data_IF_692964376604
#
_entry.id   IF_692964376604
#
_cell.length_a   1.000
_cell.length_b   1.000
_cell.length_c   1.000
_cell.angle_alpha   90.00
_cell.angle_beta   90.00
_cell.angle_gamma   90.00
#
_symmetry.space_group_name_H-M   'P 1'
#
loop_
_entity.id
_entity.type
_entity.pdbx_description
1 polymer ?
#
# COMPACT_ATOMS: atom_id res chain seq x y z
N UNK A 1 -1.23 -7.96 5.75
CA UNK A 1 -1.99 -6.62 6.50
C UNK A 1 -1.30 -5.85 6.94
N UNK A 2 -0.04 -5.76 7.12
CA UNK A 2 0.60 -5.43 7.37
C UNK A 2 0.73 -3.68 7.10
N UNK A 3 0.36 -2.69 5.80
CA UNK A 3 0.40 -1.24 5.54
C UNK A 3 -0.94 -1.25 6.02
N UNK A 4 -2.18 -1.91 6.07
CA UNK A 4 -3.63 -1.57 6.64
C UNK A 4 -3.64 -1.11 8.08
N UNK A 5 -2.77 -2.01 9.09
CA UNK A 5 -2.32 -1.81 10.65
C UNK A 5 -1.07 -0.98 10.43
N UNK A 6 -0.27 -0.34 9.56
CA UNK A 6 0.33 0.51 9.59
C UNK A 6 -0.49 2.17 9.77
N UNK A 7 -1.52 2.03 8.54
CA UNK A 7 -2.47 3.14 8.84
C UNK A 7 -3.31 3.24 9.68
N UNK A 8 -3.59 2.31 10.89
CA UNK A 8 -4.89 2.75 11.30
C UNK A 8 -3.40 2.88 12.99
N UNK A 9 -2.32 2.30 13.13
CA UNK A 9 -1.27 2.60 14.08
C UNK A 9 -0.87 4.27 13.71
N UNK A 10 -0.44 4.75 12.69
CA UNK A 10 -0.05 5.74 12.34
C UNK A 10 -1.13 7.11 12.06
N UNK A 11 -1.91 6.80 11.48
CA UNK A 11 -3.07 7.46 11.12
C UNK A 11 -2.80 9.12 10.94
N UNK A 12 -2.03 8.86 9.47
CA UNK A 12 -1.48 9.76 8.66
C UNK A 12 -2.77 10.95 8.35
N UNK A 13 -2.69 12.09 7.98
CA UNK A 13 -3.28 12.70 7.05
C UNK A 13 -3.67 12.54 5.84
N UNK A 14 -4.41 11.50 5.43
CA UNK A 14 -4.71 10.66 4.60
C UNK A 14 -5.96 9.97 4.33
N UNK A 15 -7.10 9.91 2.80
CA UNK A 15 -7.93 9.56 2.51
C UNK A 15 -8.01 8.07 2.76
N UNK A 16 -6.95 7.71 2.28
CA UNK A 16 -6.93 6.11 1.90
C UNK A 16 -5.49 5.86 1.59
N UNK A 17 -4.83 4.18 1.49
CA UNK A 17 -3.78 3.93 1.25
C UNK A 17 -4.03 2.68 -0.55
N UNK A 18 -3.42 2.97 -1.29
CA UNK A 18 -3.21 2.02 -2.68
C UNK A 18 -1.91 1.38 -3.16
N UNK A 19 -1.97 0.00 -3.53
CA UNK A 19 -0.93 -0.53 -4.19
C UNK A 19 -1.45 -0.82 -5.67
N UNK A 20 -0.68 0.14 -6.46
CA UNK A 20 -0.81 -0.04 -7.94
C UNK A 20 -0.76 -0.88 -8.80
N UNK A 21 -1.46 -1.24 -9.46
CA UNK A 21 -2.00 -2.53 -10.27
C UNK A 21 -2.03 -3.71 -9.67
N UNK A 22 -1.32 -4.85 -10.06
CA UNK A 22 -2.12 -6.02 -9.60
C UNK A 22 -1.25 -6.80 -9.13
N UNK A 23 0.34 -6.73 -8.48
CA UNK A 23 1.46 -7.83 -8.30
C UNK A 23 1.33 -8.84 -7.58
N UNK A 24 1.82 -9.74 -8.66
CA UNK A 24 1.95 -11.17 -7.57
C UNK A 24 2.88 -11.41 -6.59
N UNK A 25 1.57 -12.30 -5.55
CA UNK A 25 2.65 -12.53 -4.12
C UNK A 25 1.64 -11.45 -3.12
N UNK A 26 0.20 -10.36 -3.49
CA UNK A 26 -0.33 -9.92 -2.65
C UNK A 26 -1.67 -10.50 -2.51
N UNK A 27 -2.39 -10.08 -1.81
CA UNK A 27 -3.83 -10.63 -1.06
C UNK A 27 -4.68 -11.30 -2.31
N UNK A 28 -5.28 -11.84 -2.83
CA UNK A 28 -6.00 -12.79 -3.41
C UNK A 28 -4.90 -12.68 -5.24
N UNK A 29 -3.72 -12.24 -5.33
CA UNK A 29 -2.92 -12.96 -6.31
C UNK A 29 -1.49 -13.70 -6.00
N UNK A 30 -1.81 -14.86 -5.53
CA UNK A 30 -1.30 -15.82 -5.18
C UNK A 30 0.40 -16.53 -6.25
N UNK A 31 1.28 -16.36 -5.34
CA UNK A 31 2.69 -16.68 -6.28
C UNK A 31 3.94 -15.94 -5.72
N UNK A 32 4.81 -16.12 -6.32
CA UNK A 32 6.38 -15.69 -5.56
C UNK A 32 6.31 -14.23 -5.84
N UNK A 33 7.09 -13.23 -5.18
CA UNK A 33 7.00 -12.00 -4.78
C UNK A 33 8.18 -11.79 -5.75
N UNK A 34 8.62 -11.02 -6.70
CA UNK A 34 9.63 -10.72 -7.40
C UNK A 34 10.06 -9.45 -7.34
N UNK A 35 9.48 -8.39 -6.82
CA UNK A 35 9.79 -6.87 -6.03
C UNK A 35 9.13 -6.41 -5.39
N UNK A 36 9.41 -5.46 -4.52
CA UNK A 36 9.12 -5.02 -3.05
C UNK A 36 7.70 -4.00 -3.62
N UNK A 37 6.86 -4.24 -2.79
CA UNK A 37 5.79 -3.47 -2.79
C UNK A 37 5.72 -2.04 -2.59
N UNK A 38 5.46 -1.05 -3.78
CA UNK A 38 5.85 0.43 -3.30
C UNK A 38 4.02 0.79 -2.52
N UNK A 39 3.93 0.79 -1.49
CA UNK A 39 2.32 1.25 -1.12
C UNK A 39 2.33 2.92 -1.08
N UNK A 40 0.96 3.36 -1.70
CA UNK A 40 0.74 4.55 -1.56
C UNK A 40 -0.52 5.53 -1.03
N UNK A 41 -0.16 7.18 0.06
CA UNK A 41 -1.15 7.44 0.97
C UNK A 41 -1.80 8.38 -0.33
N UNK A 42 -2.80 8.67 -0.56
CA UNK A 42 -3.74 9.57 -1.47
C UNK A 42 -4.51 10.96 -0.15
N UNK A 43 -4.50 11.57 -0.60
CA UNK A 43 -5.30 13.04 0.38
C UNK A 43 -5.70 14.24 -1.14
N UNK A 44 -6.60 14.43 -1.26
CA UNK A 44 -7.04 15.79 -2.09
C UNK A 44 -6.72 15.33 -3.43
N UNK A 45 -6.36 14.06 -4.37
CA UNK A 45 -6.02 13.43 -5.36
C UNK A 45 -5.07 13.82 -5.67
N UNK A 46 -4.07 13.97 -4.36
CA UNK A 46 -2.24 13.86 -4.54
C UNK A 46 -2.09 12.29 -4.04
N UNK A 47 -1.20 11.76 -4.62
CA UNK A 47 -0.34 10.67 -4.19
C UNK A 47 0.80 10.92 -3.00
N UNK A 48 1.20 9.99 -1.93
CA UNK A 48 2.50 10.10 -1.67
C UNK A 48 2.94 8.79 -1.37
N UNK A 49 4.47 8.26 -1.46
CA UNK A 49 4.75 7.17 -0.75
C UNK A 49 4.26 7.37 0.86
N UNK A 50 4.02 5.91 0.98
CA UNK A 50 3.47 5.41 2.30
C UNK A 50 4.43 4.84 2.79
N UNK A 51 4.89 3.15 2.21
CA UNK A 51 5.87 2.48 2.82
C UNK A 51 6.04 1.45 1.86
N UNK A 52 7.20 0.85 1.42
CA UNK A 52 7.93 -0.41 0.60
C UNK A 52 7.45 -1.31 1.86
N UNK A 53 6.61 -2.29 1.11
CA UNK A 53 6.82 -4.11 1.48
C UNK A 53 7.98 -5.06 0.85
#
# INVERSE_FOLDING_TARGET
MEAVQALFEQQPDADGIGLAGMPIGTPGMPGPQEAPYDVYSFTDQEDKAFMTL
#
